data_IF_699815605948
#
_entry.id   IF_699815605948
#
_cell.length_a   1.000
_cell.length_b   1.000
_cell.length_c   1.000
_cell.angle_alpha   90.00
_cell.angle_beta   90.00
_cell.angle_gamma   90.00
#
_symmetry.space_group_name_H-M   'P 1'
#
loop_
_entity.id
_entity.type
_entity.pdbx_description
1 polymer ?
#
# COMPACT_ATOMS: atom_id res chain seq x y z
N UNK A 1 -37.30 5.61 3.74
CA UNK A 1 -36.13 6.72 4.62
C UNK A 1 -35.35 5.58 5.97
N UNK A 2 -34.52 5.56 5.87
CA UNK A 2 -33.39 5.33 6.88
C UNK A 2 -33.01 6.28 7.48
N UNK A 3 -33.88 7.23 8.75
CA UNK A 3 -33.05 8.05 9.31
C UNK A 3 -32.35 7.63 10.75
N UNK A 4 -31.77 6.29 10.19
CA UNK A 4 -30.69 6.22 11.83
C UNK A 4 -29.26 7.81 12.10
N UNK A 5 -29.31 8.76 12.86
CA UNK A 5 -28.89 9.23 13.70
C UNK A 5 -28.04 8.47 13.98
N UNK A 6 -26.66 6.84 13.52
CA UNK A 6 -26.35 6.32 13.96
C UNK A 6 -24.86 7.26 13.80
N UNK A 7 -24.36 7.37 15.13
CA UNK A 7 -22.91 8.06 15.01
C UNK A 7 -22.09 6.87 14.03
N UNK A 8 -21.62 6.92 12.63
CA UNK A 8 -20.83 5.86 12.03
C UNK A 8 -19.53 6.28 12.32
N UNK A 9 -19.20 7.34 13.02
CA UNK A 9 -17.66 7.58 13.16
C UNK A 9 -17.99 6.43 14.45
N UNK A 10 -18.32 6.68 15.61
CA UNK A 10 -18.52 5.60 16.63
C UNK A 10 -18.30 4.50 16.11
N UNK A 11 -19.21 3.77 15.51
CA UNK A 11 -20.04 2.53 14.96
C UNK A 11 -18.41 2.11 14.29
N UNK A 12 -17.63 2.66 13.76
CA UNK A 12 -16.64 2.63 12.65
C UNK A 12 -15.51 2.69 13.88
N UNK A 13 -15.33 3.36 14.52
CA UNK A 13 -14.26 3.66 15.89
C UNK A 13 -14.35 2.33 16.10
N UNK A 14 -15.31 1.63 16.96
CA UNK A 14 -15.35 0.10 17.47
C UNK A 14 -14.71 -0.76 17.26
N UNK A 15 -14.70 -1.08 15.44
CA UNK A 15 -13.62 -1.88 14.26
C UNK A 15 -12.30 -1.72 14.62
N UNK A 16 -11.84 -1.74 15.68
CA UNK A 16 -10.49 -2.28 15.99
C UNK A 16 -10.19 -3.72 15.93
N UNK A 17 -9.19 -3.88 14.43
CA UNK A 17 -8.79 -5.46 14.14
C UNK A 17 -7.76 -5.13 15.18
N UNK A 18 -7.69 -6.27 15.63
CA UNK A 18 -6.58 -6.37 17.14
C UNK A 18 -5.06 -6.40 16.67
N UNK A 19 -4.19 -6.42 18.01
CA UNK A 19 -2.92 -6.14 17.86
C UNK A 19 -1.81 -6.40 16.78
N UNK A 20 -2.56 -7.39 15.84
CA UNK A 20 -1.68 -8.19 14.85
C UNK A 20 -1.51 -7.17 13.08
N UNK A 21 -2.64 -6.55 13.20
CA UNK A 21 -3.19 -6.14 11.78
C UNK A 21 -3.55 -4.58 11.92
N UNK A 22 -2.63 -4.05 10.92
CA UNK A 22 -2.66 -2.40 10.33
C UNK A 22 -3.78 -2.21 9.62
N UNK A 23 -5.01 -1.50 9.03
CA UNK A 23 -5.47 -1.30 8.45
C UNK A 23 -4.73 0.24 7.46
N UNK A 24 -5.09 -0.29 6.17
CA UNK A 24 -3.80 0.52 5.21
C UNK A 24 -4.13 1.82 5.16
N UNK A 25 -4.91 2.65 6.10
CA UNK A 25 -5.01 4.07 6.43
C UNK A 25 -3.48 4.24 7.14
N UNK A 26 -3.94 3.40 8.52
CA UNK A 26 -2.36 3.30 9.33
C UNK A 26 -0.92 2.90 8.80
N UNK A 27 -1.22 1.50 8.24
CA UNK A 27 0.18 1.03 7.58
C UNK A 27 0.70 1.88 6.68
N UNK A 28 0.30 2.68 5.78
CA UNK A 28 0.67 2.86 4.29
C UNK A 28 1.34 4.14 5.19
N UNK A 29 1.19 5.30 5.69
CA UNK A 29 1.67 6.38 6.18
C UNK A 29 2.77 6.11 7.06
N UNK A 30 2.52 4.82 7.93
CA UNK A 30 3.86 4.94 8.51
C UNK A 30 5.05 3.97 8.05
N UNK A 31 4.46 2.75 6.91
CA UNK A 31 5.61 2.56 5.94
C UNK A 31 6.21 3.86 5.53
N UNK A 32 6.06 4.79 4.67
CA UNK A 32 6.18 5.87 4.33
C UNK A 32 7.69 6.65 5.41
N UNK A 33 7.14 6.79 6.38
CA UNK A 33 7.90 7.40 7.49
C UNK A 33 8.97 6.49 8.15
N UNK A 34 8.95 5.13 7.74
CA UNK A 34 10.04 3.91 7.95
C UNK A 34 10.73 4.30 7.02
N UNK A 35 10.32 4.43 5.80
CA UNK A 35 11.11 4.31 4.30
C UNK A 35 12.34 5.62 4.36
N UNK A 36 11.81 6.61 4.93
CA UNK A 36 12.41 7.87 5.21
C UNK A 36 13.30 8.01 6.34
N UNK A 37 12.86 7.31 7.83
CA UNK A 37 13.81 6.77 8.56
C UNK A 37 15.33 5.80 8.15
N UNK A 38 15.04 5.21 7.38
CA UNK A 38 15.99 4.51 6.80
C UNK A 38 16.96 4.79 5.71
N UNK A 39 16.87 6.26 5.33
CA UNK A 39 17.70 7.20 4.22
C UNK A 39 16.70 7.29 3.29
N UNK A 40 15.89 6.96 2.73
CA UNK A 40 15.04 6.78 1.28
C UNK A 40 14.72 8.35 1.49
N UNK A 41 14.76 8.78 -0.23
CA UNK A 41 14.51 10.25 -0.75
C UNK A 41 12.93 10.41 -0.92
N UNK A 42 12.58 11.26 -0.03
CA UNK A 42 11.33 11.35 -0.32
C UNK A 42 10.84 12.45 -1.51
N UNK A 43 9.66 11.65 -2.47
CA UNK A 43 9.29 12.29 -3.63
C UNK A 43 10.27 11.21 -4.85
N UNK A 44 11.35 10.57 -4.31
CA UNK A 44 12.08 9.55 -5.44
C UNK A 44 12.15 8.38 -4.66
N UNK A 45 11.25 7.67 -3.79
CA UNK A 45 10.61 6.30 -3.73
C UNK A 45 9.58 6.00 -4.44
N UNK A 46 9.61 4.70 -5.49
CA UNK A 46 9.13 3.87 -6.20
C UNK A 46 8.37 2.85 -5.46
N UNK A 47 7.42 2.80 -4.86
CA UNK A 47 6.46 1.91 -4.54
C UNK A 47 6.31 0.52 -5.44
N UNK A 48 6.85 -0.50 -5.67
CA UNK A 48 6.11 -1.72 -5.78
C UNK A 48 4.89 -2.74 -5.32
N UNK A 49 3.91 -3.03 -5.68
CA UNK A 49 2.68 -3.69 -5.46
C UNK A 49 3.33 -5.07 -5.87
N UNK A 50 3.35 -6.44 -5.20
CA UNK A 50 3.21 -7.53 -5.36
C UNK A 50 1.75 -8.42 -4.61
N UNK A 51 0.53 -8.01 -5.18
CA UNK A 51 -0.39 -8.57 -4.46
C UNK A 51 -0.86 -8.98 -5.45
N UNK A 52 -2.45 -9.84 -5.20
CA UNK A 52 -3.16 -10.61 -6.07
C UNK A 52 -4.19 -10.25 -7.27
N UNK A 53 -4.10 -10.33 -8.46
CA UNK A 53 -5.02 -9.77 -9.54
C UNK A 53 -6.38 -9.39 -9.41
N UNK A 54 -6.86 -9.66 -8.14
CA UNK A 54 -8.35 -9.36 -7.82
C UNK A 54 -8.52 -7.79 -7.41
N UNK A 55 -9.68 -7.28 -7.91
CA UNK A 55 -10.57 -6.03 -7.98
C UNK A 55 -10.42 -5.26 -6.75
N UNK A 56 -10.40 -6.37 -5.68
CA UNK A 56 -10.29 -5.64 -4.44
C UNK A 56 -8.97 -4.58 -3.73
N UNK A 57 -7.98 -5.04 -4.65
CA UNK A 57 -6.27 -4.17 -4.33
C UNK A 57 -7.09 -3.24 -4.79
N UNK A 58 -7.52 -2.29 -5.43
CA UNK A 58 -7.27 -0.61 -5.49
C UNK A 58 -7.46 -0.03 -4.53
N UNK A 59 -8.58 -0.26 -3.52
CA UNK A 59 -7.88 0.22 -1.89
C UNK A 59 -6.64 0.48 -1.53
N UNK A 60 -5.87 -0.41 -1.44
CA UNK A 60 -5.01 -0.24 -1.11
C UNK A 60 -4.07 0.17 -1.72
N UNK A 61 -4.05 0.26 -3.11
CA UNK A 61 -3.09 0.96 -4.47
C UNK A 61 -3.38 2.26 -4.29
N UNK A 62 -4.88 2.78 -4.26
CA UNK A 62 -5.01 4.36 -3.73
C UNK A 62 -4.24 5.02 -2.76
N UNK A 63 -3.99 4.25 -1.67
CA UNK A 63 -3.61 4.53 -0.69
C UNK A 63 -1.84 4.87 -0.41
N UNK A 64 -1.45 3.94 -1.00
CA UNK A 64 -0.07 3.49 -1.99
C UNK A 64 0.71 4.95 -2.51
N UNK A 65 -0.25 5.10 -3.89
CA UNK A 65 -0.33 6.03 -4.87
C UNK A 65 -0.07 7.67 -3.84
N UNK A 66 -1.69 7.91 -3.17
CA UNK A 66 -1.26 8.75 -2.42
C UNK A 66 -0.42 8.95 -1.16
N UNK A 67 0.08 8.13 -0.67
CA UNK A 67 1.32 9.12 0.26
C UNK A 67 2.66 8.70 -0.41
N UNK A 68 3.27 7.89 -1.41
CA UNK A 68 4.52 7.63 -1.94
C UNK A 68 4.56 9.24 -3.19
N UNK A 69 3.41 9.47 -3.75
CA UNK A 69 3.17 10.87 -4.33
C UNK A 69 3.22 9.61 -5.81
N UNK A 70 3.05 8.78 -6.55
CA UNK A 70 3.50 8.12 -7.50
C UNK A 70 3.02 6.60 -7.45
N UNK A 71 2.31 6.67 -8.73
CA UNK A 71 1.29 5.37 -8.99
C UNK A 71 2.55 4.11 -8.32
N UNK A 72 2.18 3.05 -8.00
CA UNK A 72 2.91 1.74 -7.91
C UNK A 72 3.11 0.64 -9.26
N UNK A 73 4.60 0.48 -9.10
CA UNK A 73 4.74 -0.52 -10.53
C UNK A 73 3.97 -1.91 -9.87
N UNK A 74 3.72 -2.83 -10.97
CA UNK A 74 3.47 -4.22 -10.41
C UNK A 74 4.00 -5.51 -10.33
N UNK A 75 4.30 -5.76 -9.35
CA UNK A 75 4.90 -7.15 -9.20
C UNK A 75 3.87 -8.71 -8.86
N UNK A 76 2.88 -7.98 -8.64
CA UNK A 76 2.02 -9.02 -8.13
C UNK A 76 1.56 -9.60 -9.61
N UNK A 77 1.59 -11.18 -9.20
CA UNK A 77 0.63 -12.06 -10.07
C UNK A 77 -0.62 -12.69 -9.42
N UNK A 78 -1.28 -13.80 -9.70
CA UNK A 78 -2.56 -14.70 -9.25
C UNK A 78 -2.25 -15.15 -7.91
N UNK A 79 -2.86 -14.83 -7.02
CA UNK A 79 -2.50 -15.09 -5.59
C UNK A 79 -1.49 -14.33 -4.86
N UNK A 80 -0.78 -13.66 -5.14
CA UNK A 80 0.13 -12.23 -4.78
C UNK A 80 1.43 -13.14 -5.16
N UNK A 81 1.72 -13.42 -5.91
CA UNK A 81 3.03 -14.01 -6.22
C UNK A 81 3.82 -12.93 -6.66
N UNK A 82 5.19 -12.64 -6.01
CA UNK A 82 6.34 -12.00 -6.71
C UNK A 82 6.87 -12.56 -7.61
N UNK A 83 6.41 -11.74 -9.58
CA UNK A 83 6.72 -11.79 -10.35
C UNK A 83 8.71 -11.24 -10.66
N UNK A 84 9.53 -12.16 -10.51
CA UNK A 84 10.78 -12.11 -10.22
C UNK A 84 11.55 -12.04 -11.68
N UNK A 85 10.80 -12.41 -12.74
CA UNK A 85 11.54 -12.71 -13.71
C UNK A 85 10.77 -10.98 -15.09
N UNK A 86 9.78 -10.35 -14.61
CA UNK A 86 9.30 -9.13 -15.03
C UNK A 86 10.37 -8.07 -15.23
N UNK A 87 11.58 -7.74 -15.13
CA UNK A 87 12.86 -7.01 -14.83
C UNK A 87 14.08 -7.87 -15.57
N UNK A 88 14.65 -7.06 -16.61
CA UNK A 88 15.52 -7.46 -17.24
C UNK A 88 16.61 -6.28 -17.04
N UNK A 89 17.84 -6.78 -17.44
CA UNK A 89 19.50 -6.06 -16.73
C UNK A 89 19.35 -4.88 -16.78
N UNK A 90 18.24 -3.94 -17.60
CA UNK A 90 18.54 -2.35 -17.51
C UNK A 90 17.44 -1.50 -17.37
N UNK A 91 16.79 -3.01 -16.37
CA UNK A 91 15.20 -1.72 -15.67
C UNK A 91 15.41 -0.73 -14.57
N UNK A 92 15.60 0.09 -14.61
CA UNK A 92 15.46 1.04 -13.08
C UNK A 92 14.23 1.78 -13.15
N UNK A 93 14.49 1.64 -11.85
CA UNK A 93 13.06 1.78 -10.77
C UNK A 93 13.34 3.04 -10.17
N UNK A 94 14.15 3.88 -10.45
CA UNK A 94 13.99 4.82 -9.62
C UNK A 94 15.24 4.83 -8.40
N UNK A 95 15.66 5.96 -7.68
CA UNK A 95 16.51 6.07 -7.03
C UNK A 95 16.69 4.74 -5.29
N UNK A 96 15.01 5.12 -4.46
CA UNK A 96 14.73 4.09 -4.02
C UNK A 96 13.50 3.46 -4.05
N UNK A 97 13.53 2.05 -3.84
CA UNK A 97 12.48 1.55 -3.87
C UNK A 97 12.31 0.62 -2.74
N UNK A 98 10.64 0.53 -2.84
CA UNK A 98 10.24 -0.22 -1.56
C UNK A 98 9.01 -1.54 -2.32
N UNK A 99 9.22 -2.51 -1.98
CA UNK A 99 8.04 -3.97 -2.60
C UNK A 99 7.22 -4.26 -1.06
N UNK A 100 5.81 -3.79 -1.73
CA UNK A 100 4.84 -4.15 -0.77
C UNK A 100 3.95 -5.75 -1.09
N UNK A 101 4.48 -6.52 -0.40
CA UNK A 101 4.01 -8.02 -0.86
C UNK A 101 2.46 -8.41 0.35
N UNK A 102 1.19 -9.11 -0.43
CA UNK A 102 0.24 -9.50 0.37
C UNK A 102 -0.36 -10.65 -0.22
#
# INVERSE_FOLDING_TARGET
MYSSTANIRALMADFHITDVMLRYSSFVPRLYNLCKSLGFTPGKIMPSRAFCSDENQGYPIILISKHFGVFPFNHGQVGGIVATDRHAPHAEHGQDMVIIHA
#
